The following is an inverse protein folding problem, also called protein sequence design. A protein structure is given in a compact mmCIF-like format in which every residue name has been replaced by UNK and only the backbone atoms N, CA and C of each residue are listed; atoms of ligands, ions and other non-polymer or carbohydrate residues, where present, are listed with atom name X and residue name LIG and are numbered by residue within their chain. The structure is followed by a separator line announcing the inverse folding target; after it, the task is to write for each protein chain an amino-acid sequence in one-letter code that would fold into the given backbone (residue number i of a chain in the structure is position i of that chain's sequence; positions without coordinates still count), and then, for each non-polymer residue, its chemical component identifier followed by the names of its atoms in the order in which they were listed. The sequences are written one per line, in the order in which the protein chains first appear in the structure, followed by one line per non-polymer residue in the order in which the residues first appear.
data_IF_287872519382
#
_entry.id   IF_287872519382
#
_cell.length_a   1.000
_cell.length_b   1.000
_cell.length_c   1.000
_cell.angle_alpha   90.00
_cell.angle_beta   90.00
_cell.angle_gamma   90.00
#
_symmetry.space_group_name_H-M   'P 1'
#
loop_
_entity.id
_entity.type
_entity.pdbx_description
1 polymer ?
#
# COMPACT_ATOMS: atom_id res chain seq x y z
N UNK A 1 -22.66 5.59 25.06
CA UNK A 1 -22.08 5.80 23.62
C UNK A 1 -22.31 6.11 22.36
N UNK A 2 -22.11 7.63 21.70
CA UNK A 2 -23.04 7.81 20.21
C UNK A 2 -22.60 6.92 18.75
N UNK A 3 -23.76 6.67 18.37
CA UNK A 3 -23.27 5.54 17.46
C UNK A 3 -22.23 6.11 16.45
N UNK A 4 -22.25 7.55 16.24
CA UNK A 4 -21.04 8.47 15.52
C UNK A 4 -19.67 7.51 16.06
N UNK A 5 -19.83 7.43 16.84
CA UNK A 5 -18.12 7.44 17.06
C UNK A 5 -17.97 5.88 17.25
N UNK A 6 -18.64 4.88 17.08
CA UNK A 6 -18.43 3.28 16.69
C UNK A 6 -18.23 3.40 15.26
N UNK A 7 -18.61 4.19 14.50
CA UNK A 7 -18.82 4.03 12.61
C UNK A 7 -17.27 4.95 12.64
N UNK A 8 -16.76 6.07 13.18
CA UNK A 8 -15.79 6.77 13.05
C UNK A 8 -14.28 5.52 13.45
N UNK A 9 -14.60 4.71 14.55
CA UNK A 9 -13.41 3.53 14.73
C UNK A 9 -13.91 2.57 13.79
N UNK A 10 -14.58 1.94 13.44
CA UNK A 10 -14.99 1.23 12.25
C UNK A 10 -14.26 1.55 11.20
N UNK A 11 -14.84 2.99 10.71
CA UNK A 11 -13.90 3.40 9.23
C UNK A 11 -12.38 3.55 9.60
N UNK A 12 -11.79 3.50 10.45
CA UNK A 12 -10.08 3.93 10.89
C UNK A 12 -9.84 2.58 10.78
N UNK A 13 -10.42 1.59 11.37
CA UNK A 13 -9.87 -0.46 11.21
C UNK A 13 -10.24 -0.85 9.98
N UNK A 14 -11.08 -0.23 8.96
CA UNK A 14 -11.34 -0.36 7.74
C UNK A 14 -10.22 -0.06 7.03
N UNK A 15 -10.24 1.42 7.41
CA UNK A 15 -8.94 2.05 6.72
C UNK A 15 -7.38 1.52 6.49
N UNK A 16 -6.75 1.39 8.05
CA UNK A 16 -5.60 0.46 8.39
C UNK A 16 -5.93 -0.58 7.53
N UNK A 17 -6.98 -1.62 7.60
CA UNK A 17 -6.84 -2.99 7.21
C UNK A 17 -6.20 -3.06 5.66
N UNK A 18 -6.64 -1.66 4.87
CA UNK A 18 -6.39 -2.41 3.56
C UNK A 18 -5.26 -1.66 2.91
N UNK A 19 -4.44 -0.81 4.33
CA UNK A 19 -3.40 0.32 3.82
C UNK A 19 -1.91 -0.78 4.29
N UNK A 20 -0.82 0.24 3.68
CA UNK A 20 0.45 -0.42 4.34
C UNK A 20 0.89 0.68 5.33
N UNK A 21 1.55 0.32 6.74
CA UNK A 21 1.58 1.14 7.63
C UNK A 21 2.45 2.16 7.46
N UNK A 22 3.80 1.93 6.96
CA UNK A 22 4.64 3.06 6.46
C UNK A 22 4.01 4.04 4.77
N UNK A 23 3.51 3.29 3.87
CA UNK A 23 3.34 4.31 2.46
C UNK A 23 2.11 4.85 3.01
N UNK A 24 1.06 4.31 3.27
CA UNK A 24 -0.27 4.38 2.97
C UNK A 24 -0.83 3.63 1.77
N UNK A 25 0.14 2.99 1.06
CA UNK A 25 -0.31 2.54 -0.41
C UNK A 25 -1.46 1.09 -0.22
N UNK A 26 -2.31 0.50 -0.60
CA UNK A 26 -3.00 -0.37 -0.89
C UNK A 26 -2.26 -1.86 -0.11
N UNK A 27 -2.01 -2.60 0.65
CA UNK A 27 -1.34 -3.55 0.93
C UNK A 27 -1.78 -4.88 -0.02
N UNK A 28 -1.14 -5.87 0.01
CA UNK A 28 -1.44 -6.92 -1.08
C UNK A 28 -2.80 -7.63 -0.89
N UNK A 29 -2.79 -7.77 0.79
CA UNK A 29 -4.01 -8.37 0.82
C UNK A 29 -5.42 -7.48 0.29
N UNK A 30 -5.36 -6.28 0.09
CA UNK A 30 -6.35 -5.68 -0.38
C UNK A 30 -6.34 -5.55 -1.98
N UNK A 31 -5.46 -5.66 -3.00
CA UNK A 31 -5.24 -6.07 -3.87
C UNK A 31 -5.60 -7.34 -4.42
N UNK A 32 -5.49 -8.43 -3.64
CA UNK A 32 -5.69 -9.59 -4.22
C UNK A 32 -7.60 -9.64 -3.75
N UNK A 33 -8.13 -9.19 -2.62
CA UNK A 33 -9.32 -8.95 -2.39
C UNK A 33 -10.19 -8.42 -3.79
N UNK A 34 -9.11 -7.61 -4.55
CA UNK A 34 -10.10 -6.51 -5.41
C UNK A 34 -9.24 -7.33 -7.03
N UNK A 35 -8.97 -8.05 -7.19
CA UNK A 35 -8.32 -8.92 -8.39
C UNK A 35 -9.60 -8.85 -8.83
N UNK A 36 -9.86 -9.94 -8.85
CA UNK A 36 -11.20 -10.37 -9.35
C UNK A 36 -12.33 -9.72 -10.14
N UNK A 37 -12.68 -8.78 -9.25
CA UNK A 37 -13.45 -8.24 -9.32
C UNK A 37 -12.97 -6.99 -10.81
N UNK A 38 -11.54 -6.48 -10.68
CA UNK A 38 -11.26 -5.43 -11.10
C UNK A 38 -10.58 -6.35 -12.54
N UNK A 39 -10.03 -7.26 -12.57
CA UNK A 39 -9.73 -8.34 -14.24
C UNK A 39 -11.19 -8.34 -14.49
N UNK A 40 -12.13 -9.29 -14.02
CA UNK A 40 -13.72 -8.99 -14.82
C UNK A 40 -14.05 -8.05 -15.50
N UNK A 41 -13.84 -6.89 -14.61
CA UNK A 41 -14.32 -5.51 -15.79
C UNK A 41 -13.89 -5.00 -16.85
N UNK A 42 -12.56 -5.75 -16.95
CA UNK A 42 -12.01 -5.57 -18.35
C UNK A 42 -12.41 -5.64 -18.93
N UNK A 43 -12.74 -4.82 -20.60
CA UNK A 43 -12.36 -5.58 -21.88
C UNK A 43 -11.20 -5.34 -22.89
N UNK A 44 -11.26 -6.81 -24.01
CA UNK A 44 -10.14 -7.21 -24.49
C UNK A 44 -9.37 -6.17 -25.26
N UNK A 45 -9.88 -4.50 -25.01
CA UNK A 45 -9.58 -3.18 -25.59
C UNK A 45 -8.57 -2.85 -24.86
N UNK A 46 -8.59 -3.19 -23.22
CA UNK A 46 -8.52 -2.36 -22.18
C UNK A 46 -6.52 -2.88 -22.19
N UNK A 47 -6.25 -1.66 -21.49
CA UNK A 47 -4.42 -2.10 -21.39
C UNK A 47 -3.85 -2.19 -19.74
N UNK A 48 -3.69 -2.98 -19.22
CA UNK A 48 -3.39 -2.63 -17.71
C UNK A 48 -1.77 -2.54 -17.55
N UNK A 49 -1.42 -1.43 -16.50
CA UNK A 49 0.01 -1.63 -16.70
C UNK A 49 0.49 -2.11 -15.37
N UNK A 50 1.61 -3.36 -15.23
CA UNK A 50 1.73 -3.62 -13.62
C UNK A 50 3.83 -3.32 -13.72
N UNK A 51 3.87 -2.38 -12.46
CA UNK A 51 4.98 -2.07 -12.40
C UNK A 51 5.64 -2.86 -11.15
N UNK A 52 6.58 -3.66 -10.95
CA UNK A 52 7.36 -4.28 -9.79
C UNK A 52 8.53 -3.39 -9.36
N UNK A 53 8.40 -2.67 -8.11
CA UNK A 53 9.54 -2.24 -7.65
C UNK A 53 10.20 -2.91 -6.59
N UNK A 54 11.83 -2.92 -6.67
CA UNK A 54 12.51 -3.35 -5.34
C UNK A 54 13.62 -2.57 -5.47
N UNK A 55 13.64 -2.20 -3.99
CA UNK A 55 14.77 -1.24 -3.50
C UNK A 55 16.05 -2.28 -3.85
N UNK A 56 16.84 -2.17 -4.06
CA UNK A 56 17.95 -2.48 -4.15
C UNK A 56 18.99 -1.98 -3.09
N UNK A 57 19.59 -3.28 -2.54
CA UNK A 57 20.56 -3.75 -1.14
C UNK A 57 19.94 -2.67 -0.15
N UNK A 58 18.61 -2.82 0.39
CA UNK A 58 17.90 -2.41 1.22
C UNK A 58 18.54 -2.57 2.69
N UNK A 59 19.11 -4.04 2.75
CA UNK A 59 19.30 -4.42 3.61
C UNK A 59 20.46 -3.89 4.41
N UNK A 60 21.19 -2.99 3.46
CA UNK A 60 22.68 -2.22 3.79
C UNK A 60 22.01 -1.17 4.19
N UNK A 61 21.19 -0.42 3.87
CA UNK A 61 20.77 0.49 4.22
C UNK A 61 20.32 0.74 6.08
N UNK A 62 19.49 -0.49 6.20
CA UNK A 62 18.77 -0.92 7.45
C UNK A 62 20.55 -0.93 8.38
N UNK A 63 20.82 -1.84 7.31
CA UNK A 63 22.66 -2.38 8.29
C UNK A 63 23.21 -1.31 8.99
N UNK A 64 23.52 -0.08 7.97
CA UNK A 64 24.27 1.24 7.87
C UNK A 64 23.59 2.49 8.83
N UNK A 65 22.57 2.15 8.60
CA UNK A 65 21.93 3.79 8.84
C UNK A 65 20.40 3.47 9.89
N UNK A 66 20.20 2.19 9.88
CA UNK A 66 19.12 1.83 11.04
C UNK A 66 17.73 1.84 10.35
N UNK A 67 16.79 1.27 11.14
CA UNK A 67 15.37 0.80 10.67
C UNK A 67 14.15 2.44 10.00
N UNK A 68 14.78 3.08 11.11
CA UNK A 68 14.19 4.48 10.83
C UNK A 68 14.47 5.12 9.10
N UNK A 69 15.67 4.92 9.02
CA UNK A 69 16.20 5.39 7.53
C UNK A 69 15.66 4.17 6.40
N UNK A 70 15.56 3.19 6.92
CA UNK A 70 14.90 2.38 6.36
C UNK A 70 13.69 2.40 5.80
N UNK A 71 12.61 3.00 6.56
CA UNK A 71 11.11 3.05 6.91
C UNK A 71 11.17 4.45 6.34
N UNK A 72 12.18 5.58 5.88
CA UNK A 72 11.80 6.66 5.17
C UNK A 72 12.13 6.58 3.69
N UNK A 73 13.37 5.60 3.52
CA UNK A 73 13.24 4.91 2.08
C UNK A 73 12.89 4.45 1.40
N UNK A 74 11.12 3.74 2.43
CA UNK A 74 10.09 2.81 2.07
C UNK A 74 9.19 3.81 1.52
N UNK A 75 8.91 4.74 2.13
CA UNK A 75 8.01 5.97 1.84
C UNK A 75 8.32 6.91 0.65
N UNK A 76 10.10 7.26 0.81
CA UNK A 76 10.41 8.14 -0.55
C UNK A 76 10.12 7.16 -1.69
N UNK A 77 10.58 5.85 -1.79
CA UNK A 77 10.00 4.93 -2.98
C UNK A 77 8.82 5.19 -3.65
N UNK A 78 7.91 4.75 -2.34
CA UNK A 78 6.32 4.75 -3.00
C UNK A 78 5.45 5.84 -3.10
N UNK A 79 6.11 7.16 -2.73
CA UNK A 79 5.93 8.97 -3.37
C UNK A 79 6.28 9.04 -4.87
N UNK A 80 7.16 8.37 -4.77
CA UNK A 80 8.19 9.11 -6.39
C UNK A 80 7.27 8.25 -7.39
N UNK A 81 6.86 6.74 -7.09
CA UNK A 81 5.92 6.35 -7.70
C UNK A 81 4.29 6.41 -8.27
N UNK A 82 4.02 7.35 -7.08
CA UNK A 82 2.07 8.02 -6.90
C UNK A 82 2.53 9.22 -7.83
N UNK A 83 3.79 9.73 -8.76
CA UNK A 83 3.58 10.78 -9.41
C UNK A 83 3.43 10.52 -10.74
#
# INVERSE_FOLDING_TARGET
MNGWWIGKQFDRVKFLSKRGYLTKAFNRRWVYKKYDRFFNSLETTDRIKVTLVDINQFKQINDHYGHEVGDRAICEVAENQSR
#
